data_IF_350775635826
#
_entry.id   IF_350775635826
#
_cell.length_a   1.000
_cell.length_b   1.000
_cell.length_c   1.000
_cell.angle_alpha   90.00
_cell.angle_beta   90.00
_cell.angle_gamma   90.00
#
_symmetry.space_group_name_H-M   'P 1'
#
loop_
_entity.id
_entity.type
_entity.pdbx_description
1 polymer ?
#
# COMPACT_ATOMS: atom_id res chain seq x y z
N UNK A 1 31.64 32.13 -28.69
CA UNK A 1 31.53 30.60 -28.34
C UNK A 1 31.13 30.44 -27.27
N UNK A 2 29.44 30.03 -27.19
CA UNK A 2 29.01 29.27 -25.86
C UNK A 2 29.65 27.96 -25.37
N UNK A 3 30.08 27.99 -24.00
CA UNK A 3 30.34 26.85 -23.71
C UNK A 3 29.23 25.28 -23.93
N UNK A 4 29.59 24.18 -24.40
CA UNK A 4 28.68 23.36 -24.66
C UNK A 4 28.68 22.52 -23.52
N UNK A 5 27.38 22.08 -23.17
CA UNK A 5 26.85 21.30 -21.67
C UNK A 5 27.19 20.35 -21.26
N UNK A 6 28.11 19.88 -20.45
CA UNK A 6 28.79 18.65 -20.31
C UNK A 6 27.71 17.33 -20.01
N UNK A 7 28.54 16.40 -20.56
CA UNK A 7 26.99 14.59 -20.53
C UNK A 7 26.86 14.92 -18.74
N UNK A 8 25.70 14.73 -18.84
CA UNK A 8 25.47 14.25 -17.42
C UNK A 8 25.42 12.56 -17.13
N UNK A 9 26.22 12.24 -16.27
CA UNK A 9 26.23 10.91 -15.88
C UNK A 9 24.65 10.84 -15.88
N UNK A 10 24.96 9.69 -17.01
CA UNK A 10 23.44 8.65 -17.23
C UNK A 10 23.33 7.71 -15.97
N UNK A 11 22.85 8.15 -14.93
CA UNK A 11 22.25 6.79 -13.83
C UNK A 11 21.90 5.43 -14.06
N UNK A 12 22.92 4.31 -14.28
CA UNK A 12 22.51 3.26 -14.29
C UNK A 12 21.49 3.13 -13.00
N UNK A 13 20.16 2.36 -14.39
CA UNK A 13 18.86 1.90 -13.79
C UNK A 13 19.55 0.98 -12.78
N UNK A 14 18.88 1.10 -11.48
CA UNK A 14 19.06 0.08 -10.45
C UNK A 14 18.66 -1.24 -10.92
N UNK A 15 19.71 -2.43 -10.69
CA UNK A 15 18.79 -3.43 -10.82
C UNK A 15 17.34 -3.95 -10.10
N UNK A 16 16.72 -5.01 -11.14
CA UNK A 16 15.85 -4.82 -10.98
C UNK A 16 15.55 -6.14 -9.37
N UNK A 17 14.42 -5.14 -8.38
CA UNK A 17 14.64 -5.90 -7.20
C UNK A 17 13.76 -7.14 -7.18
N UNK A 18 14.24 -8.31 -6.24
CA UNK A 18 13.86 -9.28 -6.31
C UNK A 18 12.03 -9.34 -6.04
N UNK A 19 11.37 -10.40 -6.81
CA UNK A 19 9.76 -10.22 -6.95
C UNK A 19 9.59 -10.82 -5.25
N UNK A 20 8.51 -10.45 -4.79
CA UNK A 20 7.71 -10.28 -3.97
C UNK A 20 5.97 -10.78 -4.15
N UNK A 21 5.69 -11.76 -3.02
CA UNK A 21 4.74 -11.28 -2.87
C UNK A 21 3.23 -10.49 -3.65
N UNK A 22 3.76 -9.18 -3.14
CA UNK A 22 2.98 -8.19 -3.43
C UNK A 22 2.80 -8.15 -4.84
N UNK A 23 3.71 -8.19 -5.39
CA UNK A 23 3.98 -7.78 -6.97
C UNK A 23 2.94 -8.84 -7.92
N UNK A 24 2.09 -9.71 -7.38
CA UNK A 24 1.47 -10.45 -7.76
C UNK A 24 -0.04 -10.27 -7.31
N UNK A 25 -0.29 -9.14 -6.11
CA UNK A 25 -1.43 -9.01 -5.75
C UNK A 25 -2.02 -7.84 -6.99
N UNK A 26 -1.59 -7.58 -7.74
CA UNK A 26 -2.32 -6.37 -9.08
C UNK A 26 -3.15 -7.40 -10.30
N UNK A 27 -3.95 -6.37 -11.09
CA UNK A 27 -5.00 -7.37 -11.61
C UNK A 27 -4.10 -7.69 -12.95
N UNK A 28 -4.25 -8.82 -13.63
CA UNK A 28 -3.22 -9.42 -14.45
C UNK A 28 -2.03 -9.76 -14.27
N UNK A 29 -1.36 -10.05 -13.25
CA UNK A 29 0.01 -10.43 -12.53
C UNK A 29 0.02 -11.96 -12.66
N UNK A 30 -1.65 -12.49 -12.61
CA UNK A 30 -1.56 -14.13 -12.61
C UNK A 30 -2.50 -14.15 -13.61
N UNK A 31 -2.76 -15.59 -14.69
CA UNK A 31 -3.24 -15.83 -15.42
C UNK A 31 -4.79 -16.59 -15.05
N UNK A 32 -5.00 -16.81 -13.87
CA UNK A 32 -5.81 -17.93 -12.74
C UNK A 32 -5.71 -18.21 -11.79
N UNK A 33 -6.52 -18.75 -10.88
CA UNK A 33 -6.10 -19.24 -9.34
C UNK A 33 -4.64 -19.94 -8.73
N UNK A 34 -3.99 -19.37 -8.44
CA UNK A 34 -2.59 -20.75 -7.68
C UNK A 34 -2.99 -20.76 -6.46
N UNK A 35 -2.16 -21.82 -6.64
CA UNK A 35 -1.59 -21.87 -4.87
C UNK A 35 0.14 -21.91 -4.63
N UNK A 36 0.50 -21.18 -2.91
CA UNK A 36 1.67 -20.71 -2.89
C UNK A 36 1.92 -21.59 -1.56
N UNK A 37 2.77 -22.52 -1.24
CA UNK A 37 3.11 -23.27 -0.03
C UNK A 37 4.55 -23.00 0.37
N UNK A 38 5.07 -22.41 1.35
CA UNK A 38 6.30 -21.77 1.87
C UNK A 38 6.77 -22.93 2.99
N UNK A 39 8.01 -23.71 3.43
CA UNK A 39 8.10 -25.28 4.40
C UNK A 39 7.19 -24.61 5.66
N UNK A 40 7.08 -23.30 6.20
CA UNK A 40 6.90 -23.09 7.48
C UNK A 40 5.44 -22.19 7.53
N UNK A 41 4.62 -21.84 6.49
CA UNK A 41 3.62 -21.07 6.46
C UNK A 41 2.35 -22.26 6.18
N UNK A 42 1.13 -21.57 6.41
CA UNK A 42 -0.01 -22.38 5.87
C UNK A 42 0.12 -22.09 4.79
N UNK A 43 -1.40 -23.09 3.94
CA UNK A 43 -1.35 -23.06 2.65
C UNK A 43 -1.86 -21.41 2.18
N UNK A 44 -1.61 -20.78 1.04
CA UNK A 44 -2.12 -19.72 0.73
C UNK A 44 -2.73 -20.12 -0.83
N UNK A 45 -4.06 -19.53 -1.51
CA UNK A 45 -4.34 -19.23 -2.57
C UNK A 45 -5.07 -18.38 -3.18
N UNK A 46 -3.96 -17.93 -4.15
CA UNK A 46 -5.11 -16.83 -4.68
C UNK A 46 -5.30 -16.72 -5.89
N UNK A 47 -6.62 -16.53 -5.45
CA UNK A 47 -7.94 -15.80 -7.17
C UNK A 47 -7.85 -14.63 -7.24
N UNK A 48 -7.15 -14.34 -8.88
CA UNK A 48 -7.25 -13.30 -9.41
C UNK A 48 -8.39 -12.50 -9.82
N UNK A 49 -9.23 -13.61 -10.63
CA UNK A 49 -10.44 -13.22 -11.15
C UNK A 49 -11.41 -12.47 -9.77
N UNK A 50 -11.63 -13.30 -8.47
CA UNK A 50 -12.39 -12.60 -7.42
C UNK A 50 -11.31 -11.25 -6.91
N UNK A 51 -10.21 -11.46 -6.87
CA UNK A 51 -9.55 -10.24 -6.07
C UNK A 51 -9.68 -10.46 -4.54
N UNK A 52 -9.35 -11.86 -4.35
CA UNK A 52 -9.49 -12.31 -3.13
C UNK A 52 -8.30 -13.48 -3.32
N UNK A 53 -7.80 -14.03 -1.87
CA UNK A 53 -7.38 -15.19 -1.44
C UNK A 53 -7.97 -15.94 -0.19
N UNK A 54 -7.43 -17.15 -0.22
CA UNK A 54 -7.82 -18.18 0.79
C UNK A 54 -6.87 -18.35 1.44
N UNK A 55 -6.90 -18.35 2.82
CA UNK A 55 -6.14 -18.52 3.59
C UNK A 55 -6.94 -18.12 5.37
N UNK A 56 -6.58 -18.81 6.69
CA UNK A 56 -6.74 -18.55 7.58
C UNK A 56 -7.10 -17.21 7.94
N UNK A 57 -8.23 -16.95 8.35
CA UNK A 57 -8.40 -15.61 9.33
C UNK A 57 -6.97 -14.81 9.90
N UNK A 58 -6.61 -15.32 10.64
CA UNK A 58 -5.15 -14.33 10.95
C UNK A 58 -4.12 -14.05 10.18
N UNK A 59 -3.99 -12.78 10.45
CA UNK A 59 -2.96 -12.71 9.40
C UNK A 59 -1.47 -13.07 9.74
N UNK A 60 -1.00 -12.76 10.64
CA UNK A 60 0.58 -13.11 11.39
C UNK A 60 0.68 -14.19 10.79
N UNK A 61 0.34 -15.33 11.05
CA UNK A 61 0.81 -16.85 10.00
C UNK A 61 1.32 -16.74 8.84
N UNK A 62 0.86 -15.49 7.98
CA UNK A 62 0.87 -15.02 6.32
C UNK A 62 2.01 -14.08 6.10
N UNK A 63 2.77 -13.59 7.35
CA UNK A 63 4.33 -12.77 7.42
C UNK A 63 5.10 -13.63 6.66
N UNK A 64 5.39 -14.97 6.85
CA UNK A 64 6.83 -15.45 6.33
C UNK A 64 6.15 -15.06 4.46
N UNK A 65 4.85 -14.84 3.96
CA UNK A 65 4.77 -14.68 2.09
C UNK A 65 4.97 -13.39 2.31
N UNK A 66 5.23 -11.95 3.16
CA UNK A 66 5.28 -10.82 3.29
C UNK A 66 7.01 -10.52 2.64
N UNK A 67 8.06 -11.59 3.46
CA UNK A 67 9.22 -11.20 2.99
C UNK A 67 9.65 -12.44 2.30
N UNK A 68 9.29 -13.60 2.20
CA UNK A 68 9.80 -14.62 0.93
C UNK A 68 10.38 -14.06 -0.66
N UNK A 69 11.09 -14.42 -1.70
CA UNK A 69 11.47 -14.32 -2.63
C UNK A 69 10.44 -14.85 -3.20
N UNK A 70 9.70 -14.55 -4.11
CA UNK A 70 8.76 -15.32 -4.51
C UNK A 70 8.46 -15.28 -6.38
N UNK A 71 9.15 -16.41 -6.95
CA UNK A 71 9.22 -16.58 -8.24
C UNK A 71 7.95 -16.97 -9.24
N UNK A 72 7.87 -17.03 -9.87
CA UNK A 72 6.39 -17.45 -10.85
C UNK A 72 6.67 -18.90 -10.41
N UNK A 73 7.19 -19.65 -10.60
CA UNK A 73 7.39 -20.70 -10.52
C UNK A 73 7.14 -21.35 -9.27
N UNK A 74 7.00 -20.74 -8.29
CA UNK A 74 6.65 -21.08 -7.03
C UNK A 74 5.69 -21.53 -6.74
N UNK A 75 4.62 -21.02 -7.72
CA UNK A 75 2.92 -21.11 -7.77
C UNK A 75 2.68 -22.32 -8.30
N UNK A 76 1.91 -23.02 -7.85
CA UNK A 76 0.93 -24.01 -8.93
C UNK A 76 -0.42 -23.93 -9.66
N UNK A 77 -0.80 -23.94 -10.52
CA UNK A 77 -2.30 -23.87 -10.90
C UNK A 77 -3.54 -24.50 -10.23
N UNK A 78 -4.08 -23.93 -9.71
CA UNK A 78 -5.57 -24.35 -9.01
C UNK A 78 -7.13 -24.33 -10.14
N UNK A 79 -7.59 -25.55 -10.19
CA UNK A 79 -8.87 -25.52 -10.73
C UNK A 79 -9.68 -24.82 -9.92
N UNK A 80 -10.71 -24.10 -10.77
CA UNK A 80 -11.51 -22.91 -10.41
C UNK A 80 -12.73 -23.43 -9.56
N UNK A 81 -12.84 -24.81 -10.36
CA UNK A 81 -13.68 -25.47 -9.56
C UNK A 81 -13.33 -26.47 -8.14
N UNK A 82 -12.25 -26.45 -7.86
CA UNK A 82 -11.97 -26.75 -6.41
C UNK A 82 -11.78 -25.25 -5.50
N UNK A 83 -12.07 -23.94 -5.61
CA UNK A 83 -12.01 -22.99 -4.60
C UNK A 83 -12.92 -23.00 -3.90
N UNK A 84 -14.15 -23.19 -3.90
CA UNK A 84 -15.08 -23.40 -3.26
C UNK A 84 -14.71 -24.39 -2.18
N UNK A 85 -14.61 -25.81 -2.08
CA UNK A 85 -14.09 -26.67 -1.28
C UNK A 85 -12.86 -26.19 -0.60
N UNK A 86 -11.58 -25.56 -1.18
CA UNK A 86 -10.35 -25.08 -0.60
C UNK A 86 -10.87 -23.75 0.05
N UNK A 87 -12.26 -22.69 -0.25
CA UNK A 87 -12.30 -21.71 0.89
C UNK A 87 -12.96 -22.37 1.96
N UNK A 88 -13.47 -23.37 2.12
CA UNK A 88 -14.14 -23.95 3.45
C UNK A 88 -13.20 -24.75 4.34
N UNK A 89 -12.23 -25.11 3.46
CA UNK A 89 -10.81 -25.88 4.37
C UNK A 89 -9.88 -24.87 4.70
N UNK A 90 -9.97 -23.38 4.05
CA UNK A 90 -8.79 -22.44 4.63
C UNK A 90 -9.48 -21.58 5.33
N UNK A 91 -10.88 -22.05 5.94
CA UNK A 91 -11.59 -20.52 6.75
C UNK A 91 -12.05 -19.21 5.95
N UNK A 92 -12.79 -19.47 5.10
CA UNK A 92 -13.13 -18.81 3.74
C UNK A 92 -12.28 -17.60 3.06
N UNK A 93 -12.73 -17.09 2.10
CA UNK A 93 -12.09 -16.21 1.13
C UNK A 93 -11.99 -14.64 1.97
N UNK A 94 -11.11 -13.54 1.47
CA UNK A 94 -10.73 -12.67 1.89
C UNK A 94 -10.29 -11.66 0.63
N UNK A 95 -10.03 -10.42 0.93
CA UNK A 95 -10.11 -9.56 0.10
C UNK A 95 -8.62 -9.51 0.03
N UNK A 96 -7.81 -9.28 -1.65
CA UNK A 96 -5.92 -8.86 -1.75
C UNK A 96 -5.78 -7.60 -1.10
N UNK A 97 -6.56 -6.64 -0.88
CA UNK A 97 -6.14 -5.51 -0.06
C UNK A 97 -5.55 -6.06 1.06
N UNK A 98 -6.77 -6.88 1.79
CA UNK A 98 -5.94 -7.21 3.10
C UNK A 98 -4.74 -7.51 2.91
N UNK A 99 -4.18 -8.74 2.10
CA UNK A 99 -2.88 -9.51 2.04
C UNK A 99 -1.98 -8.03 1.82
N UNK A 100 -1.86 -7.20 1.04
CA UNK A 100 -1.16 -6.22 0.27
C UNK A 100 -1.01 -5.46 1.28
N UNK A 101 -1.87 -4.61 2.51
CA UNK A 101 -1.55 -4.47 3.91
C UNK A 101 -0.69 -4.90 4.59
N UNK A 102 -0.86 -6.36 5.01
CA UNK A 102 0.11 -6.88 5.71
C UNK A 102 1.79 -7.29 4.88
N UNK A 103 1.58 -6.93 3.83
CA UNK A 103 2.58 -7.04 2.83
C UNK A 103 3.59 -5.77 3.12
N UNK A 104 2.65 -4.58 2.98
CA UNK A 104 3.26 -3.02 3.15
C UNK A 104 3.72 -2.94 4.26
N UNK A 105 3.02 -3.37 5.75
CA UNK A 105 3.05 -3.14 7.10
C UNK A 105 4.51 -4.10 7.56
N UNK A 106 4.80 -4.86 6.73
CA UNK A 106 5.96 -5.97 7.50
C UNK A 106 7.10 -5.38 6.46
N UNK A 107 7.08 -4.51 5.34
CA UNK A 107 8.36 -3.98 4.30
C UNK A 107 9.12 -3.11 4.61
N UNK A 108 8.64 -2.44 5.72
CA UNK A 108 9.00 -0.70 5.43
C UNK A 108 10.20 -0.36 6.33
N UNK A 109 10.02 -1.28 7.84
CA UNK A 109 10.79 -1.32 8.90
C UNK A 109 11.25 0.21 9.35
N UNK A 110 10.20 0.95 9.57
CA UNK A 110 9.76 2.17 9.96
C UNK A 110 10.71 3.01 8.69
N UNK A 111 10.80 2.05 7.51
CA UNK A 111 11.50 3.29 6.50
C UNK A 111 10.09 3.93 5.35
N UNK A 112 9.45 5.62 5.29
CA UNK A 112 8.33 5.98 4.60
C UNK A 112 8.47 5.40 2.67
N UNK A 113 7.41 4.82 2.42
CA UNK A 113 7.82 4.25 0.80
C UNK A 113 7.92 5.30 0.44
N UNK A 114 8.67 4.91 -0.52
CA UNK A 114 9.13 6.07 -1.80
C UNK A 114 8.18 6.10 -2.44
N UNK A 115 8.61 7.83 -2.92
CA UNK A 115 7.10 8.86 -3.71
C UNK A 115 6.53 9.36 -2.07
N UNK A 116 6.57 9.10 -1.12
CA UNK A 116 6.39 9.80 0.11
C UNK A 116 7.37 10.68 1.02
N UNK A 117 6.54 11.66 1.31
CA UNK A 117 7.83 12.55 1.92
C UNK A 117 7.75 12.57 3.59
N UNK A 118 8.71 12.80 4.19
CA UNK A 118 8.04 12.33 6.06
C UNK A 118 7.97 13.57 6.42
N UNK A 119 7.77 14.37 5.83
CA UNK A 119 7.35 16.33 6.28
C UNK A 119 6.23 16.26 5.45
N UNK A 120 5.36 15.14 4.68
CA UNK A 120 3.74 15.93 4.96
C UNK A 120 2.70 15.19 5.89
N UNK A 121 1.57 16.01 5.84
CA UNK A 121 0.91 15.75 6.55
C UNK A 121 -0.02 14.41 6.39
N UNK A 122 -0.47 13.39 6.41
CA UNK A 122 -1.11 12.24 6.21
C UNK A 122 -2.60 12.15 7.21
N UNK A 123 -3.81 11.41 6.17
CA UNK A 123 -4.89 11.32 6.96
C UNK A 123 -5.15 9.95 6.25
N UNK A 124 -6.25 9.10 7.16
CA UNK A 124 -6.66 8.57 6.57
C UNK A 124 -8.38 8.74 6.06
N UNK A 125 -8.51 8.34 4.81
CA UNK A 125 -10.05 9.15 3.89
C UNK A 125 -11.21 7.67 4.62
N UNK A 126 -11.00 6.73 5.39
CA UNK A 126 -12.00 5.85 5.80
C UNK A 126 -11.25 5.12 6.90
N UNK A 127 -12.10 4.71 7.96
CA UNK A 127 -11.61 3.98 9.04
C UNK A 127 -11.39 2.46 8.16
N UNK A 128 -10.10 2.22 8.62
CA UNK A 128 -9.46 0.81 7.87
C UNK A 128 -10.13 -0.34 8.47
N UNK A 129 -10.00 -1.50 8.08
CA UNK A 129 -10.48 -2.68 8.56
C UNK A 129 -9.53 -3.35 9.95
N UNK A 130 -9.68 -3.08 11.23
CA UNK A 130 -9.16 -3.28 12.08
C UNK A 130 -8.90 -4.85 12.34
N UNK A 131 -7.68 -5.02 12.24
CA UNK A 131 -6.82 -6.50 12.65
C UNK A 131 -6.63 -6.67 14.29
N UNK A 132 -7.48 -7.37 15.20
CA UNK A 132 -7.45 -8.08 16.36
C UNK A 132 -6.11 -7.99 17.13
N UNK A 133 -4.71 -8.73 15.88
CA UNK A 133 -3.60 -9.09 16.27
C UNK A 133 -2.86 -7.59 16.28
N UNK A 134 -3.35 -6.28 16.32
CA UNK A 134 -2.59 -5.41 16.32
C UNK A 134 -3.46 -4.34 16.76
N UNK A 135 -2.97 -4.16 18.05
CA UNK A 135 -3.81 -3.55 18.86
C UNK A 135 -3.76 -2.09 19.29
N UNK A 136 -2.33 -1.46 18.57
CA UNK A 136 -1.85 -0.10 18.76
C UNK A 136 -2.34 0.76 17.35
N UNK A 137 -2.59 -0.30 15.76
CA UNK A 137 -3.21 0.39 14.73
C UNK A 137 -4.51 1.04 15.13
N UNK A 138 -5.51 0.50 15.94
CA UNK A 138 -6.55 1.55 16.23
C UNK A 138 -6.15 2.24 17.14
N UNK A 139 -5.08 2.96 17.50
CA UNK A 139 -5.04 3.87 18.69
C UNK A 139 -4.45 5.22 17.13
N UNK A 140 -3.12 4.53 16.33
CA UNK A 140 -3.23 5.12 15.09
C UNK A 140 -4.26 5.17 14.32
N UNK A 141 -5.11 4.90 13.92
CA UNK A 141 -6.07 5.28 12.83
C UNK A 141 -7.04 6.39 13.88
N UNK A 142 -7.38 5.74 15.36
CA UNK A 142 -8.29 7.03 15.79
C UNK A 142 -7.74 8.46 15.73
N UNK A 143 -6.48 8.17 15.69
CA UNK A 143 -5.57 9.78 15.50
C UNK A 143 -6.00 10.31 13.86
N UNK A 144 -5.34 9.62 12.97
CA UNK A 144 -5.67 10.06 11.63
C UNK A 144 -6.98 10.36 10.95
N UNK A 145 -7.86 9.47 11.93
CA UNK A 145 -9.06 9.96 11.14
C UNK A 145 -9.35 11.46 11.78
N UNK A 146 -8.79 11.70 12.50
CA UNK A 146 -9.59 13.28 13.39
C UNK A 146 -8.80 14.26 12.07
N UNK A 147 -7.93 14.24 11.15
CA UNK A 147 -7.52 14.83 10.55
C UNK A 147 -6.07 14.96 9.71
N UNK A 148 -5.61 15.43 8.71
CA UNK A 148 -4.38 15.42 8.53
C UNK A 148 -2.95 15.90 9.66
N UNK A 149 -2.16 14.61 9.94
CA UNK A 149 -1.20 15.20 10.96
C UNK A 149 0.12 14.51 10.45
N UNK A 150 1.33 15.01 10.56
CA UNK A 150 2.53 14.87 10.74
C UNK A 150 3.07 13.40 11.62
N UNK A 151 3.91 12.54 10.54
CA UNK A 151 4.23 10.90 11.47
C UNK A 151 4.43 11.43 12.78
N UNK A 152 5.37 12.33 13.30
CA UNK A 152 5.70 12.65 14.46
C UNK A 152 4.44 12.90 15.18
N UNK A 153 3.58 13.94 14.98
CA UNK A 153 2.26 14.24 15.70
C UNK A 153 1.43 13.06 16.01
N UNK A 154 1.21 11.97 14.97
CA UNK A 154 0.48 10.85 14.73
C UNK A 154 1.05 9.96 15.87
N UNK A 155 2.66 9.50 15.91
CA UNK A 155 2.98 8.74 17.01
C UNK A 155 3.28 9.08 18.76
N UNK A 156 2.95 10.81 19.25
CA UNK A 156 2.91 11.20 20.05
C UNK A 156 1.52 11.34 20.12
N UNK A 157 0.64 11.21 19.75
CA UNK A 157 -1.00 11.23 19.74
C UNK A 157 -1.20 9.91 20.22
N UNK A 158 -0.43 8.79 19.36
CA UNK A 158 -1.54 7.24 19.54
C UNK A 158 -0.50 6.74 20.79
N UNK A 159 0.91 7.36 21.21
CA UNK A 159 1.46 6.34 22.00
C UNK A 159 2.41 5.63 21.52
N UNK A 160 1.71 5.13 19.99
CA UNK A 160 3.03 4.77 19.00
C UNK A 160 4.60 5.23 18.89
N UNK A 161 5.64 4.07 18.97
CA UNK A 161 5.96 3.91 18.32
C UNK A 161 6.52 4.74 16.50
N UNK A 162 7.79 5.83 16.14
CA UNK A 162 7.35 6.50 14.77
C UNK A 162 7.80 5.41 13.77
N UNK A 163 8.43 4.44 14.04
CA UNK A 163 8.41 3.23 13.26
C UNK A 163 7.08 2.32 12.72
N UNK A 164 6.25 2.20 14.39
CA UNK A 164 5.32 1.51 13.54
C UNK A 164 4.11 2.60 12.87
N UNK A 165 4.05 3.69 13.65
CA UNK A 165 3.17 5.12 12.72
C UNK A 165 3.37 4.48 11.19
N UNK A 166 4.83 4.67 10.67
CA UNK A 166 5.40 4.83 9.31
C UNK A 166 4.67 3.74 8.95
N UNK A 167 5.18 2.19 9.29
CA UNK A 167 4.74 0.71 8.66
C UNK A 167 3.12 1.06 8.68
N UNK A 168 2.50 1.53 9.72
CA UNK A 168 1.25 1.91 9.61
C UNK A 168 0.46 2.32 8.17
N UNK A 169 1.32 3.91 8.40
CA UNK A 169 0.61 4.60 7.11
C UNK A 169 1.64 4.11 5.74
N UNK A 170 2.61 3.44 5.93
CA UNK A 170 2.41 2.47 4.22
C UNK A 170 1.74 1.56 3.97
N UNK A 171 1.51 0.81 5.26
CA UNK A 171 0.18 -0.15 4.52
C UNK A 171 -1.07 0.05 4.07
N UNK A 172 -1.55 1.44 4.64
CA UNK A 172 -2.67 2.36 4.37
C UNK A 172 -2.61 3.21 2.83
N UNK A 173 -1.61 3.11 2.97
CA UNK A 173 -1.16 3.83 1.00
C UNK A 173 -1.50 2.88 0.68
N UNK A 174 -0.40 2.03 0.39
CA UNK A 174 -0.64 0.52 -0.66
C UNK A 174 -2.06 0.14 -0.96
N UNK A 175 -3.00 0.24 0.05
CA UNK A 175 -4.36 -0.36 0.01
C UNK A 175 -5.28 0.94 -0.67
N UNK A 176 -4.67 2.11 -0.74
CA UNK A 176 -5.75 3.69 -0.88
C UNK A 176 -6.68 3.69 0.33
N UNK A 177 -5.97 3.83 1.24
CA UNK A 177 -6.74 3.87 2.79
C UNK A 177 -6.44 4.93 3.39
N UNK A 178 -5.04 5.85 3.13
CA UNK A 178 -4.46 6.92 3.42
C UNK A 178 -4.20 7.49 1.89
N UNK A 179 -4.24 8.72 2.20
CA UNK A 179 -3.51 9.91 1.77
C UNK A 179 -2.31 10.99 2.14
N UNK A 180 -1.79 11.49 1.56
CA UNK A 180 -0.76 13.09 1.71
C UNK A 180 -1.65 13.89 1.69
N UNK A 181 -1.71 14.93 2.48
CA UNK A 181 -2.22 15.97 2.72
C UNK A 181 -0.84 17.29 1.75
N UNK A 182 -1.17 16.93 0.44
CA UNK A 182 -0.35 17.73 -0.08
C UNK A 182 -1.04 19.24 -1.10
N UNK A 183 -0.49 20.07 -0.12
CA UNK A 183 -1.44 21.65 -0.32
C UNK A 183 -1.53 21.53 -2.05
N UNK A 184 -2.59 21.20 -2.52
CA UNK A 184 -2.80 21.88 -4.09
C UNK A 184 -2.24 23.55 -4.01
N UNK A 185 -0.60 23.92 -4.89
CA UNK A 185 -0.78 25.26 -5.20
C UNK A 185 -2.02 25.70 -5.59
N UNK A 186 -2.67 26.50 -5.45
CA UNK A 186 -3.75 27.06 -6.50
C UNK A 186 -2.68 27.68 -7.28
N UNK A 187 -3.24 28.07 -8.39
CA UNK A 187 -2.80 28.42 -9.85
C UNK A 187 -2.96 30.07 -9.19
N UNK A 188 -1.99 31.06 -9.62
CA UNK A 188 -2.75 32.46 -9.31
C UNK A 188 -3.77 32.91 -10.58
N UNK A 189 -4.70 32.92 -10.08
CA UNK A 189 -5.78 33.83 -10.44
C UNK A 189 -5.52 34.39 -11.71
N UNK A 190 -5.52 34.37 -12.60
CA UNK A 190 -5.34 34.94 -14.06
C UNK A 190 -6.46 36.15 -13.69
N UNK A 191 -6.06 37.03 -13.37
CA UNK A 191 -6.65 38.75 -13.30
C UNK A 191 -7.73 38.38 -14.40
N UNK A 192 -8.95 38.62 -14.56
CA UNK A 192 -9.99 38.72 -15.02
C UNK A 192 -9.77 40.62 -15.36
N UNK A 193 -9.00 40.93 -15.99
CA UNK A 193 -9.67 42.22 -16.65
C UNK A 193 -10.08 42.46 -17.92
N UNK A 194 -11.69 42.83 -17.29
CA UNK A 194 -12.55 43.05 -18.58
C UNK A 194 -13.68 43.95 -17.88
N UNK A 195 -14.19 44.70 -18.53
CA UNK A 195 -15.32 45.31 -19.19
C UNK A 195 -16.16 46.32 -18.17
N UNK A 196 -15.58 47.14 -17.69
CA UNK A 196 -16.79 48.34 -17.41
C UNK A 196 -15.96 49.55 -17.69
N UNK A 197 -16.00 49.38 -18.92
CA UNK A 197 -15.32 50.78 -20.10
C UNK A 197 -16.41 51.52 -21.41
N UNK A 198 -17.73 50.69 -20.72
CA UNK A 198 -18.26 51.66 -22.36
C UNK A 198 -19.74 52.34 -21.03
N UNK A 199 -19.38 53.46 -20.67
CA UNK A 199 -20.82 54.51 -20.83
C UNK A 199 -19.93 55.97 -20.36
N UNK A 200 -19.61 56.86 -21.62
CA UNK A 200 -20.12 58.57 -21.25
C UNK A 200 -19.69 58.83 -23.16
N UNK A 201 -21.23 59.60 -22.91
CA UNK A 201 -21.18 60.92 -23.63
C UNK A 201 -20.90 60.91 -25.05
#
# INVERSE_FOLDING_TARGET
PAPEPEPQPVVAAAPPADPRLADYLRPGALPGPVKLQLPDAPLLVLDPGKQAYLGGAALKPLLPYCTAIVHPADFTPVDPAELPALATQLGGSHPFSRLAWICALGGGNGSLAAGYNPNDRYKLLKWPQTEREFPRHFRIATVMMKGPALLTEIAELSGAELAEVIDFVNASLAVGVAEPDVAVVAAPDAAKGGLLGRFRR
#
